data_IF_636432543576
#
_entry.id   IF_636432543576
#
_cell.length_a   1.000
_cell.length_b   1.000
_cell.length_c   1.000
_cell.angle_alpha   90.00
_cell.angle_beta   90.00
_cell.angle_gamma   90.00
#
_symmetry.space_group_name_H-M   'P 1'
#
loop_
_entity.id
_entity.type
_entity.pdbx_description
1 polymer ?
#
# COMPACT_ATOMS: atom_id res chain seq x y z
N UNK A 1 -6.92 -13.77 -9.60
CA UNK A 1 -5.93 -14.93 -10.15
C UNK A 1 -5.51 -15.28 -8.80
N UNK A 2 -4.45 -16.00 -8.23
CA UNK A 2 -4.03 -16.99 -7.27
C UNK A 2 -2.31 -17.24 -7.25
N UNK A 3 -2.06 -16.12 -8.57
CA UNK A 3 -0.29 -15.89 -8.76
C UNK A 3 0.20 -15.17 -9.43
N UNK A 4 1.20 -14.76 -9.72
CA UNK A 4 1.97 -13.85 -10.14
C UNK A 4 2.73 -14.67 -11.33
N UNK A 5 2.99 -14.01 -12.73
CA UNK A 5 3.37 -14.82 -14.12
C UNK A 5 4.69 -14.21 -14.12
N UNK A 6 5.70 -14.65 -14.10
CA UNK A 6 7.16 -14.23 -14.72
C UNK A 6 7.59 -14.65 -16.00
N UNK A 7 7.52 -13.23 -16.59
CA UNK A 7 7.82 -13.32 -18.61
C UNK A 7 9.57 -12.96 -18.61
N UNK A 8 9.88 -13.84 -19.79
CA UNK A 8 11.00 -13.64 -20.29
C UNK A 8 10.85 -12.55 -21.41
N UNK A 9 11.88 -11.16 -21.06
CA UNK A 9 12.20 -9.81 -21.75
C UNK A 9 12.49 -10.39 -23.40
N UNK A 10 13.19 -11.10 -23.40
CA UNK A 10 13.88 -11.61 -24.48
C UNK A 10 12.91 -12.43 -25.56
N UNK A 11 11.97 -13.28 -24.90
CA UNK A 11 11.11 -14.05 -25.79
C UNK A 11 10.03 -13.47 -25.81
N UNK A 12 9.67 -12.97 -24.54
CA UNK A 12 7.76 -12.25 -24.09
C UNK A 12 6.99 -13.84 -24.07
N UNK A 13 8.09 -14.55 -23.55
CA UNK A 13 7.08 -16.17 -22.92
C UNK A 13 7.18 -16.03 -21.71
N UNK A 14 6.19 -16.78 -21.50
CA UNK A 14 5.74 -17.10 -19.44
C UNK A 14 6.84 -18.07 -19.08
N UNK A 15 7.67 -17.79 -17.99
CA UNK A 15 8.19 -18.41 -17.51
C UNK A 15 7.73 -20.02 -16.57
N UNK A 16 7.02 -19.52 -15.39
CA UNK A 16 6.35 -19.57 -14.38
C UNK A 16 5.58 -18.93 -14.19
N UNK A 17 4.69 -19.43 -13.24
CA UNK A 17 3.72 -18.86 -12.22
C UNK A 17 4.02 -19.13 -10.57
N UNK A 18 4.14 -18.42 -9.74
CA UNK A 18 4.55 -18.05 -8.96
C UNK A 18 2.94 -18.12 -8.00
N UNK A 19 2.85 -19.09 -6.76
CA UNK A 19 1.55 -18.70 -6.06
C UNK A 19 1.56 -17.99 -5.37
N UNK A 20 0.93 -17.06 -5.14
CA UNK A 20 0.37 -16.32 -4.19
C UNK A 20 -0.63 -15.97 -3.50
N UNK A 21 -0.90 -15.19 -2.57
CA UNK A 21 -2.25 -14.86 -2.03
C UNK A 21 -2.84 -14.39 -3.10
N UNK A 22 -4.53 -15.05 -3.11
CA UNK A 22 -5.64 -14.68 -3.81
C UNK A 22 -5.77 -13.23 -4.41
N UNK A 23 -6.25 -12.75 -5.23
CA UNK A 23 -6.28 -11.11 -5.87
C UNK A 23 -4.88 -10.27 -5.39
N UNK A 24 -4.00 -10.94 -6.47
CA UNK A 24 -3.02 -10.04 -6.50
C UNK A 24 -3.18 -8.68 -7.55
N UNK A 25 -3.15 -7.54 -6.07
CA UNK A 25 -3.57 -6.00 -7.03
C UNK A 25 -2.47 -5.16 -7.11
N UNK A 26 -1.23 -5.19 -6.54
CA UNK A 26 -0.36 -4.01 -6.65
C UNK A 26 1.10 -4.58 -6.05
N UNK A 27 1.78 -4.35 -7.03
CA UNK A 27 3.75 -4.90 -6.96
C UNK A 27 4.35 -3.79 -6.77
N UNK A 28 5.77 -3.71 -6.50
CA UNK A 28 6.82 -3.50 -6.06
C UNK A 28 8.37 -4.20 -6.13
N UNK A 29 8.81 -3.78 -6.78
CA UNK A 29 10.35 -3.65 -6.54
C UNK A 29 11.04 -2.86 -5.53
N UNK A 30 11.94 -3.60 -4.94
CA UNK A 30 12.71 -2.69 -4.22
C UNK A 30 13.99 -3.74 -3.20
N UNK A 31 15.37 -3.48 -3.57
CA UNK A 31 16.27 -3.77 -3.42
C UNK A 31 16.74 -5.70 -3.43
N UNK A 32 16.49 -5.15 -4.91
CA UNK A 32 15.88 -6.92 -5.44
C UNK A 32 15.28 -7.66 -5.49
N UNK A 33 14.01 -7.62 -4.63
CA UNK A 33 12.99 -8.59 -4.51
C UNK A 33 11.72 -7.70 -4.44
N UNK A 34 10.77 -8.24 -4.96
CA UNK A 34 9.59 -8.29 -5.07
C UNK A 34 8.72 -8.15 -4.18
N UNK A 35 7.99 -7.25 -4.23
CA UNK A 35 6.86 -6.99 -3.11
C UNK A 35 5.45 -6.91 -3.19
N UNK A 36 4.48 -7.64 -3.13
CA UNK A 36 3.38 -7.92 -3.42
C UNK A 36 1.96 -7.36 -2.37
N UNK A 37 1.07 -6.52 -2.64
CA UNK A 37 -0.27 -6.45 -2.32
C UNK A 37 -1.18 -7.43 -2.78
N UNK A 38 -1.82 -8.19 -1.94
CA UNK A 38 -3.09 -9.32 -2.57
C UNK A 38 -4.21 -8.61 -1.46
N UNK A 39 -5.51 -8.71 -2.08
CA UNK A 39 -6.70 -8.29 -1.30
C UNK A 39 -7.07 -9.53 -0.62
N UNK A 40 -7.30 -10.95 -1.13
CA UNK A 40 -7.41 -12.03 -0.63
C UNK A 40 -8.74 -12.31 -0.73
N UNK A 41 -9.19 -12.90 0.25
CA UNK A 41 -11.26 -12.81 0.12
C UNK A 41 -11.84 -11.91 1.52
N UNK A 42 -11.36 -10.39 1.21
CA UNK A 42 -11.18 -9.28 1.81
C UNK A 42 -11.57 -9.45 3.63
N UNK A 43 -10.73 -10.06 4.34
CA UNK A 43 -10.78 -10.73 5.99
C UNK A 43 -9.06 -9.88 6.13
N UNK A 44 -9.29 -9.45 7.40
CA UNK A 44 -7.74 -9.10 8.26
C UNK A 44 -7.10 -10.56 8.45
N UNK A 45 -7.76 -11.32 7.73
CA UNK A 45 -6.20 -12.98 8.13
C UNK A 45 -5.62 -12.98 7.34
N UNK A 46 -4.10 -12.63 8.07
CA UNK A 46 -2.54 -12.74 7.57
C UNK A 46 -2.81 -14.64 6.29
N UNK A 47 -2.27 -14.04 5.36
CA UNK A 47 -2.31 -15.60 4.22
C UNK A 47 -3.38 -15.50 3.80
N UNK A 48 -4.52 -15.14 3.96
CA UNK A 48 -6.09 -15.40 3.36
C UNK A 48 -6.56 -13.86 2.88
N UNK A 49 -6.54 -12.73 3.84
CA UNK A 49 -7.07 -11.42 3.28
C UNK A 49 -6.21 -10.91 2.85
N UNK A 50 -6.23 -9.51 3.26
CA UNK A 50 -5.31 -8.32 2.29
C UNK A 50 -3.98 -8.58 3.10
N UNK A 51 -3.45 -8.90 2.40
CA UNK A 51 -1.58 -9.44 2.70
C UNK A 51 -0.73 -8.38 2.10
N UNK A 52 0.41 -8.23 2.50
CA UNK A 52 1.21 -7.86 2.00
C UNK A 52 2.36 -8.80 2.15
N UNK A 53 3.15 -9.19 1.21
CA UNK A 53 3.98 -10.34 0.88
C UNK A 53 5.43 -9.59 0.14
N UNK A 54 6.25 -10.70 0.38
CA UNK A 54 7.57 -10.78 -0.26
C UNK A 54 7.57 -12.06 -0.94
N UNK A 55 8.13 -11.81 -2.62
CA UNK A 55 8.77 -13.10 -3.52
C UNK A 55 10.20 -12.98 -3.41
N UNK A 56 10.90 -13.94 -2.78
CA UNK A 56 12.42 -14.08 -2.30
C UNK A 56 13.04 -14.20 -4.02
N UNK A 57 14.02 -14.58 -4.39
CA UNK A 57 14.57 -14.97 -4.92
C UNK A 57 14.84 -16.45 -5.35
N UNK A 58 14.53 -17.06 -4.76
CA UNK A 58 14.04 -18.27 -4.78
C UNK A 58 12.86 -18.77 -4.96
N UNK A 59 12.12 -17.85 -5.37
CA UNK A 59 9.99 -17.55 -6.06
C UNK A 59 9.63 -18.25 -4.73
N UNK A 60 9.82 -18.51 -3.47
CA UNK A 60 9.10 -18.68 -2.11
C UNK A 60 8.76 -17.10 -2.01
N UNK A 61 7.37 -17.41 -1.08
CA UNK A 61 6.73 -16.15 -0.91
C UNK A 61 6.31 -16.24 0.79
N UNK A 62 6.65 -14.98 1.06
CA UNK A 62 6.14 -14.53 2.90
C UNK A 62 5.05 -13.92 2.79
N UNK A 63 4.15 -14.32 3.65
CA UNK A 63 3.09 -13.43 4.17
C UNK A 63 3.78 -12.29 5.30
N UNK A 64 3.67 -11.32 5.14
CA UNK A 64 4.57 -10.23 6.03
C UNK A 64 3.91 -9.65 7.23
N UNK A 65 2.30 -9.38 6.84
CA UNK A 65 1.38 -7.78 7.52
C UNK A 65 0.24 -7.79 6.93
N UNK A 66 -0.82 -7.52 7.35
CA UNK A 66 -2.21 -7.67 7.00
C UNK A 66 -1.90 -5.85 6.20
N UNK A 67 -2.57 -5.75 5.23
CA UNK A 67 -2.19 -4.06 4.74
C UNK A 67 -3.16 -3.93 3.35
N UNK A 68 -3.83 -3.75 3.22
CA UNK A 68 -4.54 -3.12 1.70
C UNK A 68 -4.53 -1.44 1.23
N UNK A 69 -3.22 -1.02 1.59
CA UNK A 69 -2.44 -0.10 1.25
C UNK A 69 -1.48 -0.29 1.15
N UNK A 70 -0.06 0.42 0.12
CA UNK A 70 1.25 0.47 0.52
C UNK A 70 1.78 1.88 -0.40
N UNK A 71 3.31 2.38 0.31
CA UNK A 71 3.98 3.16 -0.06
C UNK A 71 5.28 3.05 0.03
N UNK A 72 6.16 3.18 -0.80
CA UNK A 72 7.76 3.05 -0.93
C UNK A 72 8.50 4.50 -0.63
N UNK A 73 9.53 4.44 0.36
CA UNK A 73 10.48 5.59 -0.18
C UNK A 73 12.06 5.09 0.28
N UNK A 74 12.87 5.37 -0.09
CA UNK A 74 14.25 5.04 0.62
C UNK A 74 13.66 3.71 0.53
N UNK A 75 14.49 2.64 1.78
CA UNK A 75 14.39 1.38 1.67
C UNK A 75 13.42 1.27 2.81
N UNK A 76 11.80 1.83 3.06
CA UNK A 76 10.96 1.98 3.69
C UNK A 76 9.37 1.60 2.54
N UNK A 77 9.08 0.48 3.45
CA UNK A 77 7.26 0.51 3.15
C UNK A 77 6.75 0.26 3.77
N UNK A 78 5.80 1.73 3.96
CA UNK A 78 4.73 1.81 4.59
C UNK A 78 3.31 1.50 4.27
N UNK A 79 2.82 0.93 5.26
CA UNK A 79 1.88 -0.20 5.20
C UNK A 79 0.76 0.66 5.72
N UNK A 80 -0.62 0.66 5.17
CA UNK A 80 -2.11 1.03 5.63
C UNK A 80 -2.85 -0.24 5.08
N UNK A 81 -3.19 -0.43 7.09
CA UNK A 81 -4.33 -1.79 6.55
C UNK A 81 -5.71 -0.47 7.16
N UNK A 82 -6.83 -0.82 6.66
CA UNK A 82 -8.42 -0.22 6.58
C UNK A 82 -9.35 -1.06 6.92
N UNK A 83 -9.81 -0.88 8.47
CA UNK A 83 -10.76 -2.27 8.67
C UNK A 83 -11.69 -1.21 8.86
N UNK A 84 -12.93 -2.01 8.14
CA UNK A 84 -14.61 -1.28 7.79
C UNK A 84 -15.17 -1.82 9.11
N UNK A 85 -15.44 -0.30 10.16
CA UNK A 85 -16.88 -0.89 11.04
C UNK A 85 -17.71 0.09 11.46
N UNK A 86 -18.68 -0.44 12.39
CA UNK A 86 -20.14 0.49 12.01
C UNK A 86 -20.22 2.02 11.97
N UNK A 87 -19.37 2.50 12.49
CA UNK A 87 -19.36 3.99 12.75
C UNK A 87 -18.23 4.26 12.21
N UNK A 88 -17.39 3.68 11.04
CA UNK A 88 -16.09 4.35 10.18
C UNK A 88 -15.22 3.47 9.84
N UNK A 89 -14.18 3.80 10.17
CA UNK A 89 -12.66 3.00 9.74
C UNK A 89 -11.84 3.15 10.85
N UNK A 90 -11.44 2.04 11.06
CA UNK A 90 -10.35 1.73 12.01
C UNK A 90 -8.54 1.51 10.90
N UNK A 91 -8.15 2.20 11.31
CA UNK A 91 -6.70 2.04 10.27
C UNK A 91 -5.10 1.61 11.20
N UNK A 92 -4.68 0.44 10.92
CA UNK A 92 -3.37 0.16 11.33
C UNK A 92 -2.37 0.48 10.61
N UNK A 93 -1.32 0.93 11.17
CA UNK A 93 -0.08 1.24 10.57
C UNK A 93 0.51 0.70 10.92
N UNK A 94 1.92 0.54 9.70
CA UNK A 94 3.02 -0.26 9.85
C UNK A 94 4.35 0.49 8.99
N UNK A 95 5.26 0.10 9.46
CA UNK A 95 6.56 0.15 8.61
C UNK A 95 7.25 -1.29 8.08
N UNK A 96 7.37 -1.58 7.10
CA UNK A 96 8.93 -2.59 6.64
C UNK A 96 10.18 -1.92 5.68
N UNK A 97 10.90 -2.65 6.32
CA UNK A 97 12.25 -2.05 6.01
C UNK A 97 13.02 -3.20 5.09
N UNK A 98 13.30 -2.62 3.78
CA UNK A 98 13.37 -3.99 2.79
C UNK A 98 14.67 -4.23 2.63
N UNK A 99 15.88 -3.61 3.25
CA UNK A 99 17.52 -4.21 3.29
C UNK A 99 17.51 -5.30 4.88
N UNK A 100 16.52 -4.49 5.96
CA UNK A 100 16.30 -5.49 7.62
C UNK A 100 15.69 -6.20 7.38
N UNK A 101 14.67 -6.70 6.51
CA UNK A 101 13.26 -7.40 6.59
C UNK A 101 12.91 -6.95 7.64
N UNK A 102 12.48 -6.00 8.54
CA UNK A 102 12.10 -5.50 10.10
C UNK A 102 10.61 -4.77 9.57
N UNK A 103 9.48 -5.89 9.94
CA UNK A 103 8.60 -5.06 10.30
C UNK A 103 8.24 -4.46 11.61
N UNK A 104 7.89 -3.22 11.44
CA UNK A 104 7.77 -2.20 13.03
C UNK A 104 6.32 -1.92 12.97
N UNK A 105 5.27 -2.04 13.36
CA UNK A 105 4.20 -1.55 13.89
C UNK A 105 4.36 -0.27 14.44
N UNK A 106 3.28 0.30 14.63
CA UNK A 106 3.08 2.29 14.51
C UNK A 106 2.23 3.21 13.93
N UNK A 107 1.57 3.94 13.96
CA UNK A 107 1.21 4.73 13.33
C UNK A 107 2.61 6.42 12.56
N UNK A 108 2.40 6.19 11.43
CA UNK A 108 3.57 6.73 10.90
C UNK A 108 3.02 8.89 10.45
N UNK A 109 2.18 8.65 10.87
CA UNK A 109 1.30 10.09 10.84
C UNK A 109 1.27 10.54 11.91
N UNK A 110 1.57 12.12 11.92
CA UNK A 110 1.62 12.97 13.12
C UNK A 110 0.40 13.80 12.83
N UNK A 111 -0.38 14.31 13.92
CA UNK A 111 -1.58 15.59 14.06
C UNK A 111 -2.39 14.89 12.96
N UNK A 112 -2.43 14.13 12.12
CA UNK A 112 -3.64 13.57 11.54
C UNK A 112 -4.82 13.82 11.52
N UNK A 113 -5.84 14.52 11.22
CA UNK A 113 -7.15 15.01 10.82
C UNK A 113 -8.05 13.99 11.45
N UNK A 114 -8.78 14.12 12.41
CA UNK A 114 -9.66 13.03 12.75
C UNK A 114 -10.28 12.09 11.21
N UNK A 115 -10.72 13.45 10.33
CA UNK A 115 -11.55 12.72 9.58
C UNK A 115 -10.93 11.89 8.38
N UNK A 116 -9.73 12.28 8.17
CA UNK A 116 -8.67 11.09 7.61
C UNK A 116 -8.79 9.88 8.56
N UNK A 117 -8.49 9.83 9.81
CA UNK A 117 -8.87 8.67 10.58
C UNK A 117 -9.93 7.97 10.75
N UNK A 118 -10.85 8.40 10.16
CA UNK A 118 -12.19 7.41 9.96
C UNK A 118 -12.89 7.48 8.64
N UNK A 119 -12.16 7.91 7.62
CA UNK A 119 -12.30 7.83 6.38
C UNK A 119 -11.89 6.67 5.79
N UNK A 120 -12.69 6.22 4.53
CA UNK A 120 -12.07 4.83 3.66
C UNK A 120 -10.78 5.50 3.10
N UNK A 121 -9.54 4.68 2.96
CA UNK A 121 -8.43 5.63 2.22
C UNK A 121 -8.06 4.46 1.34
N UNK A 122 -8.34 5.32 0.19
CA UNK A 122 -8.61 4.55 -1.01
C UNK A 122 -7.11 4.84 -2.21
N UNK A 123 -6.32 5.43 -1.40
CA UNK A 123 -5.08 5.67 -2.08
C UNK A 123 -3.94 6.25 -1.49
N UNK A 124 -2.53 5.93 -1.73
CA UNK A 124 -1.28 6.23 -0.37
C UNK A 124 -0.09 6.11 -1.63
N UNK A 125 0.52 7.21 -1.92
CA UNK A 125 1.44 7.59 -2.61
C UNK A 125 2.36 8.10 -2.06
N UNK A 126 3.93 8.08 -2.18
CA UNK A 126 4.95 9.20 -1.44
C UNK A 126 5.61 9.74 -3.20
N UNK A 127 5.24 10.97 -2.63
CA UNK A 127 6.38 11.63 -3.74
C UNK A 127 7.80 11.53 -3.80
N UNK A 128 8.61 10.30 -4.42
CA UNK A 128 9.79 10.34 -4.53
C UNK A 128 11.04 10.70 -4.69
N UNK A 129 10.62 12.55 -4.64
CA UNK A 129 12.17 12.95 -4.72
C UNK A 129 11.89 13.38 -3.45
N UNK A 130 10.57 13.84 -2.92
CA UNK A 130 10.64 14.77 -1.34
C UNK A 130 10.32 13.96 -0.57
N UNK A 131 9.70 12.60 -0.73
CA UNK A 131 9.68 11.81 0.38
C UNK A 131 7.94 12.13 1.26
N UNK A 132 7.28 13.30 0.15
CA UNK A 132 6.05 13.85 1.18
C UNK A 132 5.17 12.59 1.05
N UNK A 133 4.13 12.33 1.99
CA UNK A 133 3.18 11.48 1.68
C UNK A 133 1.61 11.96 1.44
N UNK A 134 0.93 11.07 0.19
CA UNK A 134 -0.44 11.69 -0.32
C UNK A 134 -1.26 10.60 -0.11
N UNK A 135 -2.33 10.76 0.84
CA UNK A 135 -3.17 10.08 1.46
C UNK A 135 -4.58 10.66 1.06
N UNK A 136 -5.39 9.53 -0.17
CA UNK A 136 -6.48 10.09 -0.73
C UNK A 136 -7.65 9.17 0.07
N UNK A 137 -8.83 10.06 0.09
CA UNK A 137 -10.30 9.13 0.67
C UNK A 137 -11.22 9.16 -0.28
N UNK A 138 -12.16 8.30 -0.15
CA UNK A 138 -13.09 8.10 -0.90
C UNK A 138 -14.65 7.80 0.25
N UNK A 139 -15.59 8.46 -0.36
CA UNK A 139 -17.12 7.73 0.09
C UNK A 139 -17.71 7.29 -1.13
N UNK A 140 -17.07 7.15 -2.23
CA UNK A 140 -17.76 6.73 -3.47
C UNK A 140 -19.04 7.52 -4.18
N UNK A 141 -19.23 8.59 -3.83
CA UNK A 141 -20.09 9.46 -4.11
C UNK A 141 -19.93 10.79 -4.45
N UNK A 142 -19.39 11.09 -3.94
CA UNK A 142 -18.33 13.05 -3.72
C UNK A 142 -16.92 12.69 -4.07
N UNK A 143 -16.83 14.21 -4.56
CA UNK A 143 -15.18 14.01 -4.47
C UNK A 143 -14.71 13.54 -3.24
N UNK A 144 -13.38 13.37 -3.61
CA UNK A 144 -12.44 12.41 -2.64
C UNK A 144 -11.22 13.42 -1.98
N UNK A 145 -11.10 13.86 -0.87
CA UNK A 145 -9.77 14.75 -0.44
C UNK A 145 -8.48 13.96 -0.22
N UNK A 146 -7.41 14.55 -0.72
CA UNK A 146 -6.35 14.52 -0.96
C UNK A 146 -5.74 14.93 0.68
N UNK A 147 -4.82 14.02 1.55
CA UNK A 147 -4.13 14.65 2.43
C UNK A 147 -2.77 14.34 2.40
N UNK A 148 -1.70 15.69 2.39
CA UNK A 148 -0.40 15.70 2.92
C UNK A 148 0.17 15.73 3.56
N UNK A 149 1.23 15.18 3.85
CA UNK A 149 2.12 14.92 4.91
C UNK A 149 3.27 15.15 4.50
N UNK A 150 4.36 15.83 5.21
CA UNK A 150 5.69 16.07 5.02
C UNK A 150 6.08 14.62 5.31
N UNK A 151 7.60 14.45 5.02
CA UNK A 151 8.43 12.92 4.49
C UNK A 151 8.67 12.59 6.37
N UNK A 152 8.62 13.37 7.49
CA UNK A 152 8.86 13.09 8.68
C UNK A 152 7.00 12.76 9.14
N UNK A 153 6.14 12.35 8.41
CA UNK A 153 5.15 12.14 8.63
C UNK A 153 3.85 13.62 9.85
N UNK A 154 4.45 14.23 9.31
CA UNK A 154 3.75 15.83 9.85
C UNK A 154 2.61 15.86 8.91
N UNK A 155 1.62 16.37 9.51
CA UNK A 155 0.14 16.62 8.78
C UNK A 155 0.54 18.45 7.98
N UNK A 156 0.37 18.10 6.80
CA UNK A 156 0.87 19.94 6.05
C UNK A 156 -0.74 20.18 5.88
N UNK A 157 -1.33 19.62 4.75
CA UNK A 157 -2.94 20.40 3.98
C UNK A 157 -3.85 19.34 3.99
N UNK A 158 -4.85 19.76 3.73
CA UNK A 158 -5.52 18.81 2.70
C UNK A 158 -6.25 19.95 1.41
N UNK A 159 -6.37 19.30 0.48
CA UNK A 159 -7.50 19.87 -0.43
C UNK A 159 -8.59 18.57 -1.49
N UNK A 160 -9.34 19.57 -2.17
CA UNK A 160 -10.26 18.43 -2.75
C UNK A 160 -9.31 18.02 -4.32
N UNK A 161 -9.81 16.66 -4.28
CA UNK A 161 -8.96 16.47 -5.69
C UNK A 161 -9.21 16.39 -7.15
N UNK A 162 -10.89 16.95 -7.18
CA UNK A 162 -12.04 17.32 -7.70
C UNK A 162 -12.32 16.16 -8.66
N UNK A 163 -12.64 15.38 -8.12
CA UNK A 163 -12.92 14.00 -8.75
C UNK A 163 -13.24 12.59 -7.95
N UNK A 164 -13.99 11.73 -8.00
CA UNK A 164 -14.28 10.85 -6.82
C UNK A 164 -13.19 9.35 -7.16
N UNK A 165 -13.02 8.94 -6.58
CA UNK A 165 -12.30 7.44 -6.32
C UNK A 165 -10.33 7.97 -6.56
N UNK A 166 -9.85 9.07 -5.73
CA UNK A 166 -8.92 9.20 -6.38
C UNK A 166 -7.34 8.19 -5.85
N UNK A 167 -7.00 7.32 -6.83
CA UNK A 167 -6.48 5.97 -6.18
C UNK A 167 -5.31 6.00 -6.55
N UNK A 168 -4.17 6.88 -7.63
CA UNK A 168 -2.98 7.14 -7.86
C UNK A 168 -2.70 8.89 -8.40
N UNK A 169 -1.74 9.05 -7.35
CA UNK A 169 -0.86 10.26 -7.67
C UNK A 169 0.46 10.07 -8.89
N UNK A 170 0.53 10.92 -9.85
CA UNK A 170 1.59 11.01 -10.85
C UNK A 170 1.94 12.39 -10.11
N UNK A 171 3.44 12.12 -9.79
CA UNK A 171 4.93 13.30 -9.71
C UNK A 171 5.37 13.49 -10.96
N UNK A 172 5.00 14.27 -11.73
CA UNK A 172 6.40 15.40 -12.50
C UNK A 172 7.32 15.78 -12.23
N UNK A 173 8.39 15.68 -12.87
CA UNK A 173 9.69 15.88 -12.69
C UNK A 173 10.20 17.21 -13.42
#
# INVERSE_FOLDING_TARGET
GTDVSVIDLNTFKKEKDIPVVKNPNRILESNDEVYLLSWGIWTNVLGEGYTFQRIKSDDTVESIAVASAFAEHDDTIFLIYSDWKSDGYEHIFSTYNTKTHKLTEGNFLKNAPQELLSSSIYGFNIDPETGEFYISTSDYVSNGDIYRFKKDGTFAEKFDCGGINPSKMIFLQ
#
